data_IF_189102257098
#
_entry.id   IF_189102257098
#
_cell.length_a   1.000
_cell.length_b   1.000
_cell.length_c   1.000
_cell.angle_alpha   90.00
_cell.angle_beta   90.00
_cell.angle_gamma   90.00
#
_symmetry.space_group_name_H-M   'P 1'
#
loop_
_entity.id
_entity.type
_entity.pdbx_description
1 polymer ?
#
# COMPACT_ATOMS: atom_id res chain seq x y z
N UNK A 1 -53.46 -0.80 -15.72
CA UNK A 1 -52.72 -2.45 -15.11
C UNK A 1 -50.99 -1.93 -15.74
N UNK A 2 -50.53 -0.67 -14.86
CA UNK A 2 -49.24 -0.81 -13.97
C UNK A 2 -48.16 -0.93 -14.64
N UNK A 3 -47.02 -0.23 -15.20
CA UNK A 3 -46.35 0.43 -14.40
C UNK A 3 -44.85 -0.52 -13.69
N UNK A 4 -44.05 -0.88 -14.82
CA UNK A 4 -42.54 -0.45 -14.39
C UNK A 4 -41.56 0.55 -15.28
N UNK A 5 -41.62 1.64 -15.01
CA UNK A 5 -40.98 2.13 -14.75
C UNK A 5 -39.19 1.76 -14.71
N UNK A 6 -38.50 2.86 -15.09
CA UNK A 6 -36.97 2.96 -14.84
C UNK A 6 -35.76 2.00 -15.89
N UNK A 7 -35.77 2.55 -17.00
CA UNK A 7 -34.53 3.94 -17.19
C UNK A 7 -32.84 4.06 -16.83
N UNK A 8 -32.06 3.44 -17.15
CA UNK A 8 -31.10 4.29 -17.57
C UNK A 8 -30.02 3.88 -18.96
N UNK A 9 -30.11 4.94 -19.16
CA UNK A 9 -29.23 5.41 -20.38
C UNK A 9 -27.75 6.28 -20.05
N UNK A 10 -26.88 6.16 -20.82
CA UNK A 10 -25.59 7.18 -21.07
C UNK A 10 -24.87 7.12 -19.69
N UNK A 11 -23.23 6.57 -19.89
CA UNK A 11 -22.28 6.99 -20.21
C UNK A 11 -21.32 8.21 -19.02
N UNK A 12 -20.49 7.81 -18.29
CA UNK A 12 -19.45 8.55 -18.05
C UNK A 12 -18.22 7.52 -16.78
N UNK A 13 -17.25 7.50 -17.17
CA UNK A 13 -15.98 8.23 -16.73
C UNK A 13 -16.04 8.22 -15.84
N UNK A 14 -14.39 7.70 -15.35
CA UNK A 14 -13.60 8.02 -14.38
C UNK A 14 -13.64 8.25 -12.75
N UNK A 15 -13.41 7.44 -12.10
CA UNK A 15 -12.30 8.11 -10.86
C UNK A 15 -11.48 6.84 -10.67
N UNK A 16 -10.30 6.25 -11.04
CA UNK A 16 -9.06 7.14 -10.60
C UNK A 16 -8.46 6.77 -9.63
N UNK A 17 -7.51 5.60 -9.28
CA UNK A 17 -6.49 5.67 -8.29
C UNK A 17 -5.71 4.90 -8.77
N UNK A 18 -4.90 5.79 -10.04
CA UNK A 18 -3.21 6.04 -9.77
C UNK A 18 -3.20 7.53 -8.78
N UNK A 19 -3.23 6.72 -7.92
CA UNK A 19 -2.61 7.32 -6.61
C UNK A 19 -0.92 7.38 -6.86
N UNK A 20 -0.29 7.77 -8.36
CA UNK A 20 0.88 8.50 -8.17
C UNK A 20 0.38 9.64 -7.41
N UNK A 21 0.86 10.05 -6.33
CA UNK A 21 1.23 11.71 -6.59
C UNK A 21 2.51 11.53 -5.99
N UNK A 22 2.97 12.00 -7.26
CA UNK A 22 3.80 12.63 -7.92
C UNK A 22 5.25 12.40 -8.09
N UNK A 23 5.31 11.75 -9.38
CA UNK A 23 7.10 12.18 -10.22
C UNK A 23 7.18 13.96 -9.09
N UNK A 24 8.04 13.20 -7.91
CA UNK A 24 8.82 14.75 -7.34
C UNK A 24 10.24 14.42 -7.87
N UNK A 25 9.91 15.27 -9.47
CA UNK A 25 10.89 15.97 -9.66
C UNK A 25 11.39 16.92 -8.91
N UNK A 26 12.03 16.30 -7.76
CA UNK A 26 12.48 17.32 -6.64
C UNK A 26 14.46 16.95 -6.85
N UNK A 27 15.03 17.09 -7.24
CA UNK A 27 16.25 18.16 -6.97
C UNK A 27 16.76 17.65 -5.69
N UNK A 28 18.27 16.55 -5.64
CA UNK A 28 18.31 15.98 -4.66
C UNK A 28 18.92 17.37 -3.52
N UNK A 29 18.36 17.77 -2.43
CA UNK A 29 19.02 18.73 -1.81
C UNK A 29 19.98 18.06 -0.69
N UNK A 30 21.27 18.52 -1.13
CA UNK A 30 22.23 18.26 -0.41
C UNK A 30 21.73 18.91 0.61
N UNK A 31 21.84 18.10 2.09
CA UNK A 31 21.91 18.39 3.94
C UNK A 31 20.55 18.33 4.78
N UNK A 32 20.02 17.25 4.39
CA UNK A 32 19.23 17.10 6.00
C UNK A 32 19.41 15.40 5.97
N UNK A 33 19.41 15.39 7.17
CA UNK A 33 19.16 13.77 7.60
C UNK A 33 17.76 13.11 7.18
N UNK A 34 18.03 12.13 6.38
CA UNK A 34 16.65 11.78 5.44
C UNK A 34 16.12 10.28 6.84
N UNK A 35 15.69 10.65 7.83
CA UNK A 35 15.16 9.59 9.02
C UNK A 35 14.56 8.26 7.86
N UNK A 36 15.21 7.02 7.95
CA UNK A 36 14.53 5.89 7.35
C UNK A 36 14.04 5.15 8.17
N UNK A 37 12.54 4.54 8.00
CA UNK A 37 11.72 3.66 9.07
C UNK A 37 12.86 2.22 9.03
N UNK A 38 13.01 2.04 9.88
CA UNK A 38 13.38 0.78 10.35
C UNK A 38 12.51 -0.36 11.01
N UNK A 39 12.53 -1.58 10.31
CA UNK A 39 12.08 -2.79 10.82
C UNK A 39 12.91 -3.76 11.46
N UNK A 40 12.15 -4.57 12.67
CA UNK A 40 12.58 -5.42 13.49
C UNK A 40 12.32 -6.80 12.99
N UNK A 41 12.88 -7.82 12.53
CA UNK A 41 12.44 -8.93 12.20
C UNK A 41 13.04 -10.07 13.17
N UNK A 42 12.36 -10.84 13.85
CA UNK A 42 12.38 -11.60 14.62
C UNK A 42 12.39 -13.00 14.34
N UNK A 43 13.82 -13.69 14.33
CA UNK A 43 13.67 -14.30 13.82
C UNK A 43 14.54 -15.69 14.83
N UNK A 44 14.27 -16.69 14.85
CA UNK A 44 15.08 -18.25 15.88
C UNK A 44 16.33 -18.06 16.06
N UNK A 45 17.07 -17.51 14.65
CA UNK A 45 18.57 -17.20 14.70
C UNK A 45 19.07 -15.83 15.12
N UNK A 46 17.99 -14.87 15.72
CA UNK A 46 18.30 -14.06 15.97
C UNK A 46 17.62 -12.66 15.59
N UNK A 47 18.05 -11.41 15.92
CA UNK A 47 16.88 -10.53 15.37
C UNK A 47 17.63 -9.48 14.49
N UNK A 48 16.81 -9.26 13.16
CA UNK A 48 17.49 -8.65 11.88
C UNK A 48 17.03 -6.73 11.73
N UNK A 49 17.43 -6.15 12.01
CA UNK A 49 17.25 -4.70 11.95
C UNK A 49 17.78 -4.26 10.23
N UNK A 50 16.48 -4.00 9.74
CA UNK A 50 16.11 -3.42 8.03
C UNK A 50 16.14 -2.22 8.24
N UNK A 51 16.77 -1.59 7.04
CA UNK A 51 16.45 0.03 7.00
C UNK A 51 15.67 0.32 6.05
N UNK A 52 14.61 1.00 5.72
CA UNK A 52 13.40 0.74 4.39
C UNK A 52 13.62 2.16 3.91
N UNK A 53 14.27 2.41 2.67
CA UNK A 53 14.25 3.53 1.74
C UNK A 53 13.40 3.85 0.71
N UNK A 54 12.30 4.58 1.18
CA UNK A 54 11.44 4.98 0.24
C UNK A 54 11.83 5.93 -0.56
N UNK A 55 12.70 7.14 -0.56
CA UNK A 55 13.28 7.55 -1.75
C UNK A 55 13.61 6.65 -2.90
N UNK A 56 14.50 5.08 -2.39
CA UNK A 56 14.51 4.37 -3.75
C UNK A 56 13.39 3.69 -4.16
N UNK A 57 12.56 2.87 -3.26
CA UNK A 57 11.41 2.28 -3.63
C UNK A 57 10.38 2.44 -3.02
N UNK A 58 9.63 3.63 -3.37
CA UNK A 58 8.38 3.75 -2.16
C UNK A 58 6.77 3.34 -2.56
N UNK A 59 6.60 2.15 -3.02
CA UNK A 59 5.78 1.38 -3.71
C UNK A 59 6.03 0.14 -2.99
N UNK A 60 7.28 -0.40 -2.55
CA UNK A 60 7.75 -1.27 -2.09
C UNK A 60 7.82 -1.56 -0.51
N UNK A 61 8.56 -0.57 -0.03
CA UNK A 61 8.17 -0.06 1.30
C UNK A 61 6.66 0.50 2.07
N UNK A 62 6.30 1.11 1.53
CA UNK A 62 4.65 1.13 1.38
C UNK A 62 3.98 -0.05 1.56
N UNK A 63 3.96 -1.22 0.56
CA UNK A 63 3.52 -2.37 0.68
C UNK A 63 4.03 -2.66 1.64
N UNK A 64 5.52 -3.48 2.07
CA UNK A 64 5.58 -4.20 3.16
C UNK A 64 5.17 -3.59 4.56
N UNK A 65 5.19 -2.33 4.55
CA UNK A 65 5.12 -1.09 5.90
C UNK A 65 3.44 -1.75 6.08
N UNK A 66 2.67 -1.54 5.06
CA UNK A 66 0.86 -2.06 5.22
C UNK A 66 0.90 -3.38 5.53
N UNK A 67 1.44 -4.05 4.91
CA UNK A 67 0.96 -5.63 5.12
C UNK A 67 1.57 -6.13 6.55
N UNK A 68 2.80 -4.81 6.89
CA UNK A 68 2.92 -5.44 8.40
C UNK A 68 2.34 -4.63 9.23
N UNK A 69 1.73 -3.82 9.18
CA UNK A 69 0.96 -3.09 10.07
C UNK A 69 -0.67 -3.80 10.09
N UNK A 70 -0.75 -4.25 9.00
CA UNK A 70 -2.26 -4.87 8.35
C UNK A 70 -2.93 -3.99 8.46
N UNK A 71 -2.71 -2.35 7.57
CA UNK A 71 -3.34 -1.64 6.96
C UNK A 71 -3.72 -1.63 5.55
N UNK A 72 -2.87 -2.52 4.67
CA UNK A 72 -3.33 -3.19 3.51
C UNK A 72 -4.00 -4.58 3.71
N UNK A 73 -5.39 -4.50 3.09
CA UNK A 73 -5.92 -5.59 2.12
C UNK A 73 -5.17 -6.89 1.75
N UNK A 74 -5.05 -7.71 1.81
CA UNK A 74 -4.51 -8.85 1.31
C UNK A 74 -5.60 -10.02 0.94
N UNK A 75 -4.92 -10.84 0.13
CA UNK A 75 -5.87 -12.44 -0.07
C UNK A 75 -5.16 -13.22 0.65
N UNK A 76 -6.13 -14.13 1.84
CA UNK A 76 -5.35 -15.51 2.40
C UNK A 76 -5.38 -16.33 1.76
N UNK A 77 -4.36 -16.90 1.20
CA UNK A 77 -3.69 -18.37 0.30
C UNK A 77 -4.58 -19.23 0.82
N UNK A 78 -5.13 -19.59 1.95
CA UNK A 78 -5.39 -21.02 2.54
C UNK A 78 -7.83 -20.65 2.21
N UNK A 79 -7.89 -19.47 2.99
CA UNK A 79 -9.54 -19.23 2.74
C UNK A 79 -9.75 -18.65 1.26
N UNK A 80 -8.63 -18.18 0.23
CA UNK A 80 -8.95 -16.85 -0.88
C UNK A 80 -9.92 -16.06 -0.42
N UNK A 81 -9.84 -15.36 0.93
CA UNK A 81 -10.73 -14.17 1.02
C UNK A 81 -9.85 -12.55 1.73
N UNK A 82 -10.48 -11.69 1.07
CA UNK A 82 -9.57 -10.83 1.45
C UNK A 82 -10.08 -10.49 3.03
N UNK A 83 -8.45 -10.02 3.68
CA UNK A 83 -8.50 -9.63 5.14
C UNK A 83 -7.22 -8.52 5.51
N UNK A 84 -7.87 -7.86 5.94
CA UNK A 84 -6.97 -6.64 7.17
C UNK A 84 -6.55 -6.82 8.21
N UNK A 85 -5.83 -8.21 8.26
CA UNK A 85 -4.74 -8.65 9.25
C UNK A 85 -3.66 -8.15 8.91
N UNK A 86 -2.65 -8.27 10.00
CA UNK A 86 -1.21 -8.16 9.65
C UNK A 86 -0.75 -9.38 8.99
N UNK A 87 0.17 -9.61 8.01
CA UNK A 87 0.55 -10.43 7.50
C UNK A 87 1.53 -11.28 7.94
N UNK A 88 2.21 -10.39 8.40
CA UNK A 88 3.53 -10.75 8.97
C UNK A 88 3.50 -10.83 10.89
N UNK A 89 3.00 -12.10 11.29
CA UNK A 89 2.65 -12.36 12.78
C UNK A 89 2.71 -13.84 12.97
#
# INVERSE_FOLDING_TARGET
MTFFLFSCAQKTETQNKGAEPKAVKTEIPAAAPVKYPVATIETTMGIIKVELWPDKAPVTVANFAGLANGTKEWTDPVMKAKTKKPFYD
#
